data_IF_919051648028
#
_entry.id   IF_919051648028
#
_cell.length_a   1.000
_cell.length_b   1.000
_cell.length_c   1.000
_cell.angle_alpha   90.00
_cell.angle_beta   90.00
_cell.angle_gamma   90.00
#
_symmetry.space_group_name_H-M   'P 1'
#
loop_
_entity.id
_entity.type
_entity.pdbx_description
1 polymer ?
#
# COMPACT_ATOMS: atom_id res chain seq x y z
N UNK A 1 6.27 -25.50 -3.50
CA UNK A 1 4.99 -24.97 -2.75
C UNK A 1 4.19 -23.67 -2.16
N UNK A 2 2.90 -23.38 -2.84
CA UNK A 2 2.86 -22.18 -2.66
C UNK A 2 2.43 -21.80 -1.07
N UNK A 3 3.03 -20.78 -0.49
CA UNK A 3 2.86 -19.95 0.84
C UNK A 3 1.06 -19.78 0.60
N UNK A 4 0.15 -20.25 2.15
CA UNK A 4 -0.83 -19.91 2.25
C UNK A 4 -1.04 -18.73 2.56
N UNK A 5 -1.63 -17.66 1.37
CA UNK A 5 -1.91 -16.27 1.32
C UNK A 5 -3.39 -16.23 2.24
N UNK A 6 -3.57 -15.09 3.29
CA UNK A 6 -4.85 -14.69 3.89
C UNK A 6 -4.63 -13.32 3.26
N UNK A 7 -5.89 -12.80 2.89
CA UNK A 7 -5.84 -11.28 2.45
C UNK A 7 -6.49 -10.99 3.45
N UNK A 8 -6.71 -9.57 4.30
CA UNK A 8 -7.47 -8.18 4.70
C UNK A 8 -7.54 -7.40 3.87
N UNK A 9 -8.86 -7.08 3.41
CA UNK A 9 -9.40 -5.54 3.34
C UNK A 9 -9.90 -4.74 4.19
N UNK A 10 -9.68 -3.88 4.52
CA UNK A 10 -9.68 -2.71 5.57
C UNK A 10 -9.71 -1.21 5.45
N UNK A 11 -10.20 -0.35 5.45
CA UNK A 11 -9.93 0.99 5.74
C UNK A 11 -8.84 1.79 6.35
N UNK A 12 -8.53 2.52 5.67
CA UNK A 12 -7.12 3.81 6.37
C UNK A 12 -7.37 3.35 7.92
N UNK A 13 -8.22 4.12 8.06
CA UNK A 13 -8.93 4.91 9.32
C UNK A 13 -9.00 3.57 10.13
N UNK A 14 -8.66 2.06 9.68
CA UNK A 14 -8.84 0.84 10.56
C UNK A 14 -7.41 0.32 11.26
N UNK A 15 -6.58 0.79 9.98
CA UNK A 15 -5.03 0.60 10.53
C UNK A 15 -4.59 0.94 11.63
N UNK A 16 -3.91 0.68 12.60
CA UNK A 16 -3.20 1.03 13.65
C UNK A 16 -1.59 1.35 13.51
N UNK A 17 -1.25 2.02 14.41
CA UNK A 17 0.51 2.24 13.83
C UNK A 17 1.06 1.12 13.95
N UNK A 18 1.04 -0.24 14.51
CA UNK A 18 1.78 -1.30 14.10
C UNK A 18 1.37 -1.74 12.84
N UNK A 19 0.02 -1.78 11.84
CA UNK A 19 0.15 -1.98 10.77
C UNK A 19 0.58 -0.93 9.42
N UNK A 20 0.77 0.33 10.15
CA UNK A 20 1.94 0.97 9.66
C UNK A 20 3.09 1.12 9.59
N UNK A 21 3.86 0.90 10.50
CA UNK A 21 5.02 -0.01 10.84
C UNK A 21 6.05 -0.93 10.08
N UNK A 22 4.84 -2.00 9.79
CA UNK A 22 4.95 -3.74 8.95
C UNK A 22 5.17 -3.16 7.79
N UNK A 23 3.98 -2.48 7.25
CA UNK A 23 3.59 -2.31 5.98
C UNK A 23 4.96 -1.30 5.23
N UNK A 24 5.62 -0.12 6.06
CA UNK A 24 6.65 0.56 5.81
C UNK A 24 7.99 -0.26 5.73
N UNK A 25 8.08 -1.11 6.45
CA UNK A 25 9.13 -2.03 6.15
C UNK A 25 9.30 -3.08 5.06
N UNK A 26 7.88 -3.50 4.74
CA UNK A 26 7.45 -4.41 3.63
C UNK A 26 8.12 -3.46 2.13
N UNK A 27 7.78 -2.00 2.12
CA UNK A 27 7.44 -1.25 1.11
C UNK A 27 8.98 -1.34 1.09
N UNK A 28 9.92 -0.77 2.61
CA UNK A 28 11.48 -0.60 2.54
C UNK A 28 12.22 -1.33 1.59
N UNK A 29 11.83 -3.19 1.70
CA UNK A 29 12.45 -4.12 1.50
C UNK A 29 11.91 -4.91 0.25
N UNK A 30 11.17 -3.97 -0.49
CA UNK A 30 10.36 -4.16 -2.01
C UNK A 30 10.68 -3.12 -2.88
N UNK A 31 10.88 -1.95 -2.55
CA UNK A 31 11.50 -0.80 -3.53
C UNK A 31 13.05 -0.14 -2.82
N UNK A 32 13.59 -0.44 -1.77
CA UNK A 32 15.32 -0.51 -1.30
C UNK A 32 15.45 -0.99 -2.76
N UNK A 33 15.35 -2.04 -2.96
CA UNK A 33 16.62 -2.76 -4.23
C UNK A 33 16.16 -2.30 -5.56
N UNK A 34 15.44 -0.78 -5.97
CA UNK A 34 15.19 -0.01 -6.85
C UNK A 34 15.77 1.00 -6.94
N UNK A 35 16.45 1.15 -5.80
CA UNK A 35 17.59 3.14 -5.27
C UNK A 35 17.03 2.97 -4.08
N UNK A 36 17.94 4.02 -3.19
CA UNK A 36 17.90 3.83 -1.56
C UNK A 36 16.99 4.95 -1.58
N UNK A 37 16.88 5.88 -2.56
CA UNK A 37 15.49 7.13 -3.27
C UNK A 37 14.10 6.66 -2.69
N UNK A 38 14.18 5.24 -3.16
CA UNK A 38 12.63 4.80 -3.31
C UNK A 38 11.99 4.03 -2.00
N UNK A 39 13.03 3.89 -1.05
CA UNK A 39 13.10 3.03 0.25
C UNK A 39 12.67 4.40 1.38
N UNK A 40 13.17 5.75 0.65
CA UNK A 40 12.95 7.09 1.89
C UNK A 40 11.47 7.73 2.17
N UNK A 41 10.55 7.38 1.04
CA UNK A 41 9.42 7.55 1.89
C UNK A 41 8.81 6.98 3.04
N UNK A 42 9.29 5.97 2.85
CA UNK A 42 8.67 4.52 4.27
C UNK A 42 9.60 4.80 5.29
N UNK A 43 10.52 5.77 5.47
CA UNK A 43 11.25 5.86 6.68
C UNK A 43 10.45 6.44 7.72
N UNK A 44 10.63 6.26 9.22
CA UNK A 44 9.66 6.83 10.46
C UNK A 44 8.31 6.02 10.62
N UNK A 45 8.22 4.67 10.05
CA UNK A 45 6.67 3.85 9.94
C UNK A 45 5.89 4.53 8.95
N UNK A 46 6.28 5.10 7.82
CA UNK A 46 5.48 6.07 7.10
C UNK A 46 4.79 5.29 5.44
N UNK A 47 3.75 4.41 5.74
CA UNK A 47 3.41 3.39 4.95
C UNK A 47 2.64 3.93 3.59
N UNK A 48 3.16 4.40 2.85
CA UNK A 48 2.54 4.98 1.69
C UNK A 48 1.87 6.24 1.88
N UNK A 49 2.16 7.42 2.78
CA UNK A 49 1.53 8.39 2.83
C UNK A 49 1.49 9.34 1.30
N UNK A 50 2.08 8.84 0.85
CA UNK A 50 2.26 9.86 -0.42
C UNK A 50 0.87 9.58 -1.72
N UNK A 51 0.67 8.15 -1.94
CA UNK A 51 -0.62 8.04 -2.27
C UNK A 51 -1.84 8.63 -1.76
N UNK A 52 -1.90 8.41 -0.36
CA UNK A 52 -3.29 8.37 0.65
C UNK A 52 -4.45 7.49 0.17
N UNK A 53 -3.96 6.37 0.56
CA UNK A 53 -5.24 4.98 0.31
C UNK A 53 -6.19 5.10 1.14
N UNK A 54 -7.27 5.19 0.45
CA UNK A 54 -8.68 5.42 1.54
C UNK A 54 -8.86 3.47 2.35
N UNK A 55 -8.54 2.97 1.26
CA UNK A 55 -8.73 1.28 1.62
C UNK A 55 -7.71 0.62 0.98
N UNK A 56 -6.98 -0.45 1.92
CA UNK A 56 -6.15 -1.39 1.60
C UNK A 56 -6.51 -2.94 1.46
N UNK A 57 -5.94 -3.67 0.50
CA UNK A 57 -5.73 -5.00 0.56
C UNK A 57 -4.58 -5.56 0.97
N UNK A 58 -4.35 -5.98 1.86
CA UNK A 58 -3.34 -6.31 2.64
C UNK A 58 -3.26 -8.34 2.65
N UNK A 59 -1.92 -8.93 1.80
CA UNK A 59 -1.74 -10.39 1.81
C UNK A 59 -0.55 -10.34 2.86
N UNK A 60 -1.10 -11.69 3.67
CA UNK A 60 0.10 -12.08 5.03
C UNK A 60 -0.13 -13.52 4.51
N UNK A 61 1.21 -13.71 4.49
CA UNK A 61 1.60 -15.28 4.72
C UNK A 61 2.57 -15.62 6.11
N UNK A 62 3.25 -16.74 5.86
CA UNK A 62 4.46 -17.31 6.98
C UNK A 62 5.43 -16.09 7.57
N UNK A 63 5.44 -15.20 6.65
CA UNK A 63 7.06 -13.98 7.08
C UNK A 63 6.41 -12.98 6.89
N UNK A 64 4.80 -12.47 7.11
CA UNK A 64 4.48 -11.42 7.22
C UNK A 64 3.63 -10.74 6.17
N UNK A 65 3.53 -9.10 5.85
CA UNK A 65 3.51 -9.20 4.58
C UNK A 65 3.90 -9.87 3.34
N UNK A 66 3.13 -10.14 2.52
CA UNK A 66 3.52 -10.59 1.17
C UNK A 66 3.16 -9.52 0.08
N UNK A 67 1.54 -9.10 0.06
CA UNK A 67 1.47 -8.18 -1.10
C UNK A 67 0.33 -6.96 -0.35
N UNK A 68 1.11 -5.66 -1.45
CA UNK A 68 -0.09 -5.00 -0.73
C UNK A 68 -0.75 -4.11 -2.23
N UNK A 69 -2.04 -3.73 -2.25
CA UNK A 69 -2.35 -2.73 -2.83
C UNK A 69 -3.20 -1.37 -2.16
N UNK A 70 -3.31 -0.22 -2.41
CA UNK A 70 -4.08 0.56 -2.25
C UNK A 70 -4.66 1.29 -2.81
N UNK A 71 -6.23 1.58 -2.76
CA UNK A 71 -6.98 1.97 -3.36
C UNK A 71 -7.76 3.85 -2.99
N UNK A 72 -7.50 4.40 -3.83
CA UNK A 72 -8.15 5.62 -3.29
C UNK A 72 -8.81 6.26 -4.65
N UNK A 73 -10.05 6.90 -4.83
CA UNK A 73 -11.19 7.63 -5.70
C UNK A 73 -10.24 8.78 -6.44
N UNK A 74 -10.40 8.78 -7.52
CA UNK A 74 -9.88 10.12 -8.11
C UNK A 74 -10.87 10.42 -9.27
N UNK A 75 -10.56 11.44 -9.95
CA UNK A 75 -11.40 11.43 -11.23
C UNK A 75 -10.40 11.88 -12.38
N UNK A 76 -10.33 11.59 -13.43
CA UNK A 76 -9.35 12.22 -14.37
C UNK A 76 -10.51 12.68 -15.57
N UNK A 77 -10.36 14.11 -16.13
CA UNK A 77 -11.13 14.40 -17.16
C UNK A 77 -10.52 13.43 -19.05
N UNK A 78 -11.55 13.06 -19.64
CA UNK A 78 -11.32 12.34 -20.82
C UNK A 78 -12.96 13.02 -21.61
N UNK A 79 -12.21 13.67 -22.33
CA UNK A 79 -12.87 14.14 -23.79
C UNK A 79 -14.11 15.61 -22.49
N UNK A 80 -13.80 16.45 -21.86
CA UNK A 80 -14.52 17.00 -21.25
C UNK A 80 -15.41 16.74 -19.84
N UNK A 81 -15.51 14.81 -19.88
CA UNK A 81 -16.31 14.41 -18.83
C UNK A 81 -15.27 13.69 -17.50
N UNK A 82 -15.64 14.19 -16.52
CA UNK A 82 -15.12 14.03 -15.46
C UNK A 82 -15.15 12.35 -15.13
N UNK A 83 -14.06 11.39 -15.15
CA UNK A 83 -14.52 10.12 -15.17
C UNK A 83 -13.98 8.98 -13.33
N UNK A 84 -14.87 8.66 -12.92
CA UNK A 84 -14.03 7.70 -11.70
C UNK A 84 -13.18 6.99 -11.83
N UNK A 85 -11.89 6.96 -11.57
CA UNK A 85 -10.74 5.88 -11.50
C UNK A 85 -10.43 5.59 -10.36
N UNK A 86 -10.09 3.98 -10.02
CA UNK A 86 -9.34 3.77 -8.99
C UNK A 86 -7.62 3.84 -9.14
N UNK A 87 -7.03 4.51 -8.47
CA UNK A 87 -5.69 4.81 -8.38
C UNK A 87 -4.89 3.39 -7.77
N UNK A 88 -3.72 2.77 -7.89
CA UNK A 88 -3.03 2.20 -6.95
C UNK A 88 -1.46 2.57 -7.21
#
# INVERSE_FOLDING_TARGET
MRSKVRWKLCWEKELQLSDHVELAEFFRKTYGPTGAYNAKPFDGGRSWAGARPELRAIAYDSSGVAAHMGLLRRFIKVDGVDLLVGAN
#
